data_IF_752790817155
#
_entry.id   IF_752790817155
#
_cell.length_a   1.000
_cell.length_b   1.000
_cell.length_c   1.000
_cell.angle_alpha   90.00
_cell.angle_beta   90.00
_cell.angle_gamma   90.00
#
_symmetry.space_group_name_H-M   'P 1'
#
loop_
_entity.id
_entity.type
_entity.pdbx_description
1 polymer ?
#
# COMPACT_ATOMS: atom_id res chain seq x y z
N UNK A 1 -13.96 -18.81 5.84
CA UNK A 1 -14.12 -17.29 6.54
C UNK A 1 -12.70 -17.73 7.15
N UNK A 2 -11.82 -16.57 7.31
CA UNK A 2 -10.69 -16.73 8.08
C UNK A 2 -11.07 -15.91 9.67
N UNK A 3 -10.70 -16.37 10.64
CA UNK A 3 -11.27 -16.22 11.57
C UNK A 3 -10.69 -14.57 12.15
N UNK A 4 -11.50 -13.66 11.89
CA UNK A 4 -11.38 -11.74 11.87
C UNK A 4 -10.76 -11.39 13.01
N UNK A 5 -11.53 -11.80 14.06
CA UNK A 5 -10.98 -11.44 15.86
C UNK A 5 -9.68 -12.21 16.67
N UNK A 6 -8.93 -12.70 15.17
CA UNK A 6 -8.12 -13.71 15.90
C UNK A 6 -6.53 -12.53 15.34
N UNK A 7 -5.94 -12.34 16.44
CA UNK A 7 -4.91 -11.56 16.59
C UNK A 7 -3.86 -12.13 15.95
N UNK A 8 -3.35 -11.03 15.00
CA UNK A 8 -2.08 -11.52 13.89
C UNK A 8 -1.05 -11.80 14.95
N UNK A 9 0.08 -12.87 14.96
CA UNK A 9 1.42 -13.58 15.56
C UNK A 9 1.97 -12.20 14.98
N UNK A 10 3.09 -12.21 16.51
CA UNK A 10 4.31 -11.64 16.20
C UNK A 10 5.42 -11.92 15.38
N UNK A 11 6.03 -10.70 14.48
CA UNK A 11 6.60 -10.94 13.53
C UNK A 11 8.22 -11.87 14.20
N UNK A 12 8.90 -12.67 13.10
CA UNK A 12 9.81 -13.28 14.04
C UNK A 12 11.15 -12.53 13.33
N UNK A 13 11.86 -11.60 14.04
CA UNK A 13 13.22 -10.85 13.84
C UNK A 13 13.46 -10.67 13.10
N UNK A 14 12.51 -8.88 12.81
CA UNK A 14 12.66 -7.77 11.81
C UNK A 14 12.87 -6.78 12.16
N UNK A 15 13.19 -6.25 11.01
CA UNK A 15 13.77 -4.35 11.46
C UNK A 15 12.47 -3.86 12.38
N UNK A 16 11.50 -4.46 11.74
CA UNK A 16 9.87 -3.59 12.82
C UNK A 16 10.41 -3.65 13.91
N UNK A 17 10.99 -4.51 14.66
CA UNK A 17 10.63 -5.09 15.93
C UNK A 17 12.23 -3.77 16.58
N UNK A 18 12.85 -2.97 15.84
CA UNK A 18 13.36 -2.33 16.53
C UNK A 18 12.95 -1.17 16.81
N UNK A 19 11.33 -0.78 16.42
CA UNK A 19 10.98 0.17 16.55
C UNK A 19 9.32 0.20 17.39
N UNK A 20 9.85 -0.70 18.38
CA UNK A 20 8.68 -1.31 19.11
C UNK A 20 8.43 0.51 20.04
N UNK A 21 7.93 0.48 20.62
CA UNK A 21 7.02 2.11 21.21
C UNK A 21 7.18 3.03 20.47
N UNK A 22 7.64 2.94 19.32
CA UNK A 22 7.78 4.05 18.40
C UNK A 22 6.67 4.41 17.48
N UNK A 23 6.37 5.73 16.32
CA UNK A 23 5.20 5.67 16.36
C UNK A 23 5.32 4.92 14.44
N UNK A 24 3.76 4.79 14.17
CA UNK A 24 3.99 4.28 12.59
C UNK A 24 2.55 5.03 12.31
N UNK A 25 2.94 5.37 10.67
CA UNK A 25 2.37 6.52 9.95
C UNK A 25 1.50 5.45 9.09
N UNK A 26 0.19 4.99 8.60
CA UNK A 26 -0.42 4.43 7.81
C UNK A 26 -1.37 4.85 7.06
N UNK A 27 -0.88 4.89 5.61
CA UNK A 27 -2.17 5.54 4.52
C UNK A 27 -3.10 4.68 4.13
N UNK A 28 -4.43 5.47 3.99
CA UNK A 28 -5.45 3.96 3.49
C UNK A 28 -6.15 3.14 4.40
N UNK A 29 -6.20 3.56 6.08
CA UNK A 29 -5.94 2.59 6.73
C UNK A 29 -7.65 2.21 7.27
N UNK A 30 -8.70 3.45 6.61
CA UNK A 30 -9.86 3.20 7.55
C UNK A 30 -10.64 2.07 6.96
N UNK A 31 -10.90 1.17 5.68
CA UNK A 31 -11.21 0.01 5.60
C UNK A 31 -11.11 -1.53 6.18
N UNK A 32 -11.76 -1.99 7.14
CA UNK A 32 -11.28 -2.68 7.92
C UNK A 32 -10.76 -4.40 7.07
N UNK A 33 -11.21 -4.33 5.57
CA UNK A 33 -11.01 -5.32 4.47
C UNK A 33 -9.45 -4.95 3.94
N UNK A 34 -8.90 -3.72 3.88
CA UNK A 34 -7.84 -2.63 3.59
C UNK A 34 -6.33 -3.46 4.10
N UNK A 35 -5.58 -3.26 3.06
CA UNK A 35 -4.64 -3.96 3.32
C UNK A 35 -3.50 -2.73 4.11
N UNK A 36 -4.07 -1.25 4.17
CA UNK A 36 -3.86 -0.53 5.22
C UNK A 36 -3.87 -0.90 6.33
N UNK A 37 -5.20 -1.29 6.44
CA UNK A 37 -5.58 -1.75 8.22
C UNK A 37 -4.89 -2.85 8.88
N UNK A 38 -4.62 -3.76 8.18
CA UNK A 38 -3.70 -5.33 8.09
C UNK A 38 -2.19 -4.63 8.47
N UNK A 39 -1.97 -3.88 7.59
CA UNK A 39 -0.30 -2.99 7.92
C UNK A 39 -0.73 -2.66 9.67
N UNK A 40 -2.10 -1.88 10.02
CA UNK A 40 -2.25 -1.09 11.08
C UNK A 40 -2.30 -2.03 12.21
N UNK A 41 -3.06 -3.56 12.13
CA UNK A 41 -3.18 -4.70 12.81
C UNK A 41 -1.77 -4.96 13.33
N UNK A 42 -1.01 -5.41 12.28
CA UNK A 42 0.57 -6.03 12.56
C UNK A 42 1.81 -5.42 13.47
N UNK A 43 1.43 -4.05 12.45
CA UNK A 43 2.30 -2.94 13.38
C UNK A 43 2.28 -3.00 15.04
N UNK A 44 0.59 -2.82 15.39
CA UNK A 44 0.12 -2.59 16.88
C UNK A 44 0.78 -4.12 17.73
N UNK A 45 0.33 -5.53 16.99
CA UNK A 45 1.11 -5.80 17.46
C UNK A 45 2.82 -6.73 17.95
N UNK A 46 3.69 -5.58 16.88
CA UNK A 46 4.36 -5.47 17.45
C UNK A 46 5.02 -4.71 18.22
N UNK A 47 3.75 -3.83 18.94
CA UNK A 47 4.16 -2.68 19.69
C UNK A 47 4.23 -1.44 19.34
N UNK A 48 3.62 -1.17 18.24
CA UNK A 48 3.81 0.07 17.82
C UNK A 48 2.76 1.07 17.85
N UNK A 49 2.63 2.30 18.03
CA UNK A 49 1.63 3.32 18.41
C UNK A 49 1.54 3.55 17.13
N UNK A 50 0.56 4.34 16.57
CA UNK A 50 -0.13 4.49 14.90
C UNK A 50 -0.48 5.72 15.07
N UNK A 51 -0.10 6.23 13.92
CA UNK A 51 -1.35 7.70 12.80
C UNK A 51 -1.43 7.06 11.46
N UNK A 52 -3.07 6.93 11.53
CA UNK A 52 -3.80 6.41 10.86
C UNK A 52 -4.30 7.68 9.88
N UNK A 53 -3.99 7.27 8.80
CA UNK A 53 -4.53 8.51 7.68
C UNK A 53 -5.33 7.72 6.64
N UNK A 54 -6.52 8.44 6.36
CA UNK A 54 -7.48 8.12 5.49
C UNK A 54 -8.67 9.78 4.48
N UNK A 55 -9.18 9.83 3.75
CA UNK A 55 -10.59 10.29 3.48
C UNK A 55 -11.43 9.74 4.69
N UNK A 56 -12.12 8.74 4.52
CA UNK A 56 -12.99 8.34 5.42
C UNK A 56 -12.70 8.34 6.90
N UNK A 57 -13.39 9.27 7.44
CA UNK A 57 -12.66 9.97 8.88
C UNK A 57 -13.78 9.31 10.06
N UNK A 58 -14.74 8.59 9.78
CA UNK A 58 -15.67 8.12 10.50
C UNK A 58 -15.30 6.41 10.76
N UNK A 59 -14.90 6.08 9.64
CA UNK A 59 -14.53 4.47 9.42
C UNK A 59 -13.20 4.49 10.14
N UNK A 60 -12.19 5.81 9.85
CA UNK A 60 -11.10 5.72 10.23
C UNK A 60 -10.72 5.75 12.07
N UNK A 61 -12.21 6.60 12.90
CA UNK A 61 -12.22 6.85 14.46
C UNK A 61 -12.31 4.85 14.62
N UNK A 62 -13.40 4.22 14.27
CA UNK A 62 -14.12 3.18 14.37
C UNK A 62 -12.68 2.47 14.71
N UNK A 63 -11.49 2.23 13.33
CA UNK A 63 -10.52 1.63 13.36
C UNK A 63 -9.73 1.84 14.21
N UNK A 64 -9.33 3.28 15.13
CA UNK A 64 -8.23 3.23 15.82
C UNK A 64 -8.87 2.99 17.25
N UNK A 65 -9.83 3.31 17.57
CA UNK A 65 -11.09 2.28 19.11
C UNK A 65 -10.28 1.21 18.80
N UNK A 66 -11.11 0.36 17.84
CA UNK A 66 -10.25 -0.74 17.72
C UNK A 66 -9.09 -1.17 18.25
N UNK A 67 -8.26 -0.69 17.57
CA UNK A 67 -6.88 -0.61 17.70
C UNK A 67 -6.37 -0.36 19.19
N UNK A 68 -6.83 0.84 19.62
CA UNK A 68 -6.65 1.12 20.90
C UNK A 68 -7.23 0.28 22.29
N UNK A 69 -8.33 -0.74 21.74
CA UNK A 69 -9.10 -1.46 22.84
C UNK A 69 -8.13 -3.23 22.37
N UNK A 70 -8.01 -3.22 21.03
CA UNK A 70 -7.37 -5.12 20.84
C UNK A 70 -5.89 -4.92 21.19
N UNK A 71 -5.32 -3.67 21.36
CA UNK A 71 -3.76 -3.53 21.14
C UNK A 71 -3.21 -3.01 22.71
N UNK A 72 -3.84 -1.94 22.90
CA UNK A 72 -3.32 -1.48 24.31
C UNK A 72 -2.51 -0.38 23.44
N UNK A 73 -2.49 0.32 22.81
CA UNK A 73 -1.70 1.38 22.09
C UNK A 73 -2.18 2.45 21.95
N UNK A 74 -1.22 3.63 21.52
CA UNK A 74 -1.85 5.19 21.11
C UNK A 74 -1.91 4.94 19.52
N UNK A 75 -3.11 5.22 19.10
CA UNK A 75 -3.52 5.78 17.81
C UNK A 75 -4.18 7.05 18.04
N UNK A 76 -3.79 8.03 16.99
CA UNK A 76 -3.95 9.13 16.41
C UNK A 76 -4.67 8.80 14.72
N UNK A 77 -5.68 10.13 14.47
CA UNK A 77 -6.11 9.93 13.45
C UNK A 77 -5.97 11.11 12.37
N UNK A 78 -5.97 10.79 11.23
CA UNK A 78 -5.72 12.38 10.51
C UNK A 78 -7.15 12.23 9.43
N UNK A 79 -7.93 12.54 9.12
CA UNK A 79 -8.88 12.78 8.13
C UNK A 79 -8.68 13.58 7.24
N UNK A 80 -7.84 13.26 5.85
CA UNK A 80 -7.93 13.93 4.49
C UNK A 80 -7.84 13.49 3.72
N UNK A 81 -7.35 14.48 2.66
CA UNK A 81 -7.55 14.04 1.21
C UNK A 81 -6.37 13.72 0.23
N UNK A 82 -5.58 13.33 0.68
CA UNK A 82 -4.12 13.34 0.08
C UNK A 82 -3.80 13.74 -1.54
N UNK A 83 -4.61 13.78 -2.17
CA UNK A 83 -5.05 14.45 -3.72
C UNK A 83 -4.68 15.83 -3.82
N UNK A 84 -5.18 16.88 -2.09
CA UNK A 84 -5.32 18.05 -1.95
C UNK A 84 -3.87 18.72 -1.94
N UNK A 85 -3.84 19.87 -1.98
CA UNK A 85 -2.46 20.90 -2.45
C UNK A 85 -2.18 21.16 -0.49
N UNK A 86 -3.17 21.05 0.75
CA UNK A 86 -2.63 21.05 1.88
C UNK A 86 -3.11 19.82 2.71
N UNK A 87 -3.15 18.73 2.59
CA UNK A 87 -3.86 17.25 3.05
C UNK A 87 -2.75 17.75 4.64
N UNK A 88 -1.60 18.06 4.64
CA UNK A 88 -0.48 18.30 5.35
C UNK A 88 -0.78 18.42 6.80
N UNK A 89 -1.97 19.44 6.77
CA UNK A 89 -1.97 20.22 8.18
C UNK A 89 -2.88 18.82 9.02
N UNK A 90 -3.73 18.24 8.34
CA UNK A 90 -4.05 17.26 9.64
C UNK A 90 -3.41 16.33 9.71
N UNK A 91 -2.92 15.96 9.02
CA UNK A 91 -1.17 15.12 9.07
C UNK A 91 -0.48 15.36 10.31
N UNK A 92 0.22 17.00 10.44
CA UNK A 92 1.34 17.29 10.87
C UNK A 92 0.38 17.50 12.38
N UNK A 93 -0.61 18.11 12.67
CA UNK A 93 -1.42 18.33 13.75
C UNK A 93 -1.25 16.62 14.25
N UNK A 94 -1.67 15.96 13.77
CA UNK A 94 -1.63 14.27 14.41
C UNK A 94 -0.50 13.78 14.56
N UNK A 95 0.67 14.42 14.21
CA UNK A 95 2.21 13.82 14.24
C UNK A 95 2.45 14.39 15.25
N UNK A 96 2.38 16.34 15.41
CA UNK A 96 2.31 16.88 16.25
C UNK A 96 3.84 16.72 16.79
N UNK A 97 4.33 16.55 18.07
CA UNK A 97 5.78 15.82 18.56
C UNK A 97 6.58 14.88 18.83
N UNK A 98 5.84 13.82 17.84
CA UNK A 98 5.89 12.61 17.76
C UNK A 98 7.22 12.25 17.03
N UNK A 99 8.12 11.66 16.57
CA UNK A 99 8.81 10.84 15.61
C UNK A 99 8.33 9.87 15.03
N UNK A 100 7.92 9.55 13.77
CA UNK A 100 7.50 8.74 12.87
C UNK A 100 8.35 8.18 12.39
N UNK A 101 8.45 6.70 13.20
CA UNK A 101 9.77 5.84 12.72
C UNK A 101 9.05 4.46 11.55
N UNK A 102 8.07 4.73 10.88
CA UNK A 102 7.81 3.60 10.26
C UNK A 102 6.70 4.59 9.32
N UNK A 103 6.50 4.64 7.75
CA UNK A 103 5.85 5.24 7.17
C UNK A 103 5.27 4.11 5.76
N UNK A 104 4.13 3.85 5.88
CA UNK A 104 3.29 3.18 4.82
C UNK A 104 2.52 3.92 4.05
N UNK A 105 3.06 4.10 3.00
CA UNK A 105 2.48 4.46 1.97
C UNK A 105 1.54 3.73 1.24
N UNK A 106 0.09 3.63 1.53
CA UNK A 106 -0.63 2.22 0.65
C UNK A 106 -1.92 3.61 0.35
N UNK A 107 -2.20 4.59 0.70
CA UNK A 107 -3.55 4.81 0.07
C UNK A 107 -2.95 4.78 -1.74
N UNK A 108 -4.78 4.63 -2.51
CA UNK A 108 -4.87 5.01 -3.44
C UNK A 108 -6.30 5.19 -4.00
N UNK A 109 -6.07 6.00 -5.53
CA UNK A 109 -7.56 6.22 -6.27
C UNK A 109 -7.52 5.32 -7.40
N UNK A 110 -8.24 5.09 -7.70
CA UNK A 110 -8.74 4.41 -9.03
C UNK A 110 -10.76 4.53 -9.33
N UNK A 111 -10.83 4.77 -10.46
CA UNK A 111 -12.32 4.60 -10.61
C UNK A 111 -12.09 3.07 -10.35
N UNK A 112 -13.95 3.15 -9.96
CA UNK A 112 -14.72 1.59 -9.11
C UNK A 112 -14.85 0.76 -10.89
N UNK A 113 -15.00 1.74 -12.34
CA UNK A 113 -15.29 0.89 -13.20
C UNK A 113 -13.95 1.08 -13.63
N UNK A 114 -13.65 0.28 -14.36
CA UNK A 114 -11.91 0.20 -15.32
C UNK A 114 -12.66 0.55 -16.75
N UNK A 115 -12.35 1.70 -17.38
CA UNK A 115 -12.67 2.09 -19.16
C UNK A 115 -11.73 1.89 -19.72
N UNK A 116 -11.39 2.14 -20.89
CA UNK A 116 -10.05 2.46 -21.77
C UNK A 116 -9.61 4.41 -21.52
N UNK A 117 -8.39 4.70 -21.37
CA UNK A 117 -8.14 5.48 -21.16
C UNK A 117 -8.10 6.79 -21.40
N UNK A 118 -8.27 6.97 -22.70
CA UNK A 118 -9.43 7.82 -23.19
C UNK A 118 -10.87 8.09 -22.78
N UNK A 119 -11.65 7.14 -22.40
CA UNK A 119 -13.27 6.98 -22.07
C UNK A 119 -13.14 7.68 -19.94
N UNK A 120 -12.20 7.92 -19.94
CA UNK A 120 -11.76 8.63 -18.27
C UNK A 120 -11.61 10.22 -18.62
N UNK A 121 -12.58 10.49 -17.82
CA UNK A 121 -12.20 12.19 -17.70
C UNK A 121 -10.87 12.92 -17.06
N UNK A 122 -10.37 13.87 -18.05
CA UNK A 122 -9.21 14.63 -17.70
C UNK A 122 -9.01 14.77 -16.17
N UNK A 123 -10.26 15.31 -15.73
CA UNK A 123 -9.88 15.71 -13.85
C UNK A 123 -10.09 13.90 -13.16
N UNK A 124 -10.49 13.30 -13.77
CA UNK A 124 -10.36 11.82 -13.11
C UNK A 124 -8.64 10.96 -13.11
N UNK A 125 -8.34 11.70 -14.07
CA UNK A 125 -6.83 11.17 -14.54
C UNK A 125 -6.02 11.95 -13.73
N UNK A 126 -5.92 13.69 -13.66
CA UNK A 126 -5.76 14.37 -13.12
C UNK A 126 -5.48 13.81 -11.56
N UNK A 127 -6.78 13.63 -10.66
CA UNK A 127 -7.10 13.58 -9.82
C UNK A 127 -6.33 11.71 -9.20
N UNK A 128 -6.25 11.36 -10.37
CA UNK A 128 -5.84 9.97 -9.89
C UNK A 128 -3.38 9.98 -9.47
N UNK A 129 -3.48 11.36 -10.57
CA UNK A 129 -1.89 11.48 -10.48
C UNK A 129 -1.79 12.15 -8.88
N UNK A 130 -2.96 13.41 -8.66
CA UNK A 130 -2.66 13.66 -7.54
C UNK A 130 -2.66 13.01 -5.93
N UNK A 131 -3.33 11.92 -6.40
CA UNK A 131 -3.70 11.39 -5.16
C UNK A 131 -2.57 10.17 -5.22
N UNK A 132 -1.90 9.74 -6.06
CA UNK A 132 -1.20 8.23 -6.24
C UNK A 132 0.17 8.64 -6.46
N UNK A 133 0.65 9.57 -7.31
CA UNK A 133 2.11 10.05 -7.32
C UNK A 133 2.81 11.17 -6.64
N UNK A 134 1.39 12.28 -6.56
CA UNK A 134 2.08 13.51 -5.27
C UNK A 134 1.89 12.82 -4.38
N UNK A 135 0.98 12.73 -3.78
CA UNK A 135 0.92 12.28 -2.37
C UNK A 135 2.05 11.34 -2.31
N UNK A 136 1.93 10.69 -3.07
CA UNK A 136 3.70 9.64 -2.17
C UNK A 136 4.77 10.38 -2.18
N UNK A 137 5.07 11.40 -3.11
CA UNK A 137 6.16 11.60 -3.30
C UNK A 137 6.35 12.59 -1.63
N UNK A 138 5.09 13.90 -1.68
CA UNK A 138 5.12 14.33 -0.69
C UNK A 138 5.29 13.56 0.37
N UNK A 139 4.58 12.65 1.08
CA UNK A 139 4.87 11.51 2.29
C UNK A 139 6.31 11.51 2.46
N UNK A 140 6.54 11.08 0.88
CA UNK A 140 8.24 10.36 1.45
C UNK A 140 9.58 11.30 1.58
N UNK A 141 9.04 12.24 0.69
CA UNK A 141 10.06 13.83 1.34
C UNK A 141 10.20 13.85 2.40
N UNK A 142 8.42 13.95 3.28
CA UNK A 142 8.05 15.10 5.03
C UNK A 142 9.15 13.74 5.46
N UNK A 143 8.70 12.39 5.58
CA UNK A 143 9.40 11.88 6.55
C UNK A 143 10.39 11.71 6.31
N UNK A 144 11.15 11.20 5.06
CA UNK A 144 11.79 10.51 4.56
C UNK A 144 13.24 11.30 5.25
N UNK A 145 13.38 12.81 4.75
CA UNK A 145 13.99 13.81 5.66
C UNK A 145 14.29 13.37 6.62
N UNK A 146 13.38 13.73 7.55
CA UNK A 146 13.77 13.70 9.48
C UNK A 146 13.84 12.40 9.51
N UNK A 147 13.10 10.85 8.79
CA UNK A 147 14.18 9.62 9.15
C UNK A 147 15.57 9.51 8.58
N UNK A 148 16.06 10.18 7.98
CA UNK A 148 17.69 10.49 7.23
C UNK A 148 18.05 11.29 8.20
N UNK A 149 17.65 12.52 8.94
CA UNK A 149 18.37 12.79 9.59
C UNK A 149 19.04 12.83 10.89
N UNK A 150 17.71 11.77 11.74
CA UNK A 150 17.80 10.65 13.04
C UNK A 150 18.60 9.83 12.82
N UNK A 151 19.05 9.52 11.27
CA UNK A 151 19.77 8.11 10.70
C UNK A 151 18.61 6.79 11.39
N UNK A 152 17.80 6.81 11.31
CA UNK A 152 16.62 5.98 11.90
C UNK A 152 14.97 6.35 11.13
N UNK A 153 14.64 4.99 10.16
CA UNK A 153 13.64 5.08 9.84
C UNK A 153 13.03 3.40 8.86
N UNK A 154 12.26 3.20 8.53
CA UNK A 154 11.45 2.31 7.42
C UNK A 154 10.65 3.44 6.54
N UNK A 155 10.19 3.09 5.15
CA UNK A 155 9.67 3.33 4.31
C UNK A 155 9.24 2.43 3.67
N UNK A 156 7.57 2.04 3.45
CA UNK A 156 7.12 1.29 2.99
C UNK A 156 6.38 1.79 1.60
N UNK A 157 6.64 1.36 0.70
CA UNK A 157 5.57 1.68 -0.72
C UNK A 157 4.88 0.55 -1.53
N UNK A 158 3.81 1.18 -1.03
CA UNK A 158 2.73 -0.09 -1.83
C UNK A 158 2.58 0.40 -3.25
N UNK A 159 3.17 -0.19 -4.23
CA UNK A 159 2.79 -0.67 -5.58
C UNK A 159 2.15 -1.52 -6.49
N UNK A 160 1.82 -2.13 -7.38
CA UNK A 160 1.11 -3.48 -7.60
C UNK A 160 1.61 -3.38 -9.49
N UNK A 161 1.55 -4.92 -9.68
CA UNK A 161 2.00 -6.07 -10.50
C UNK A 161 1.76 -5.06 -11.78
N UNK A 162 0.73 -4.42 -11.51
CA UNK A 162 0.39 -3.73 -13.46
C UNK A 162 1.20 -2.66 -13.41
N UNK A 163 2.35 -1.90 -12.85
CA UNK A 163 3.19 -1.20 -12.33
C UNK A 163 4.44 -2.07 -13.85
N UNK A 164 4.43 -2.81 -13.00
CA UNK A 164 5.32 -3.57 -13.70
C UNK A 164 5.16 -4.00 -15.27
N UNK A 165 3.98 -4.82 -15.26
CA UNK A 165 3.33 -5.15 -17.02
C UNK A 165 2.66 -4.49 -17.58
N UNK A 166 2.52 -3.35 -17.17
CA UNK A 166 0.81 -1.89 -17.99
C UNK A 166 0.08 -2.72 -17.36
N UNK A 167 -1.07 -2.18 -17.36
CA UNK A 167 -2.59 -2.20 -17.28
C UNK A 167 -3.28 -1.80 -18.09
N UNK A 168 -3.73 -2.20 -19.25
CA UNK A 168 -4.81 -1.80 -20.47
C UNK A 168 -5.93 -2.08 -19.63
N UNK A 169 -7.00 -0.77 -19.74
CA UNK A 169 -8.34 -0.80 -19.14
C UNK A 169 -8.10 0.22 -17.33
N UNK A 170 -6.78 0.46 -16.76
CA UNK A 170 -6.54 1.04 -16.05
C UNK A 170 -5.28 1.92 -16.09
N UNK A 171 -4.99 2.47 -17.62
CA UNK A 171 -3.80 2.88 -17.44
C UNK A 171 -2.94 3.88 -16.95
N UNK A 172 -3.79 5.09 -16.37
CA UNK A 172 -3.35 6.46 -15.15
C UNK A 172 -2.63 5.68 -14.17
N UNK A 173 -3.55 4.36 -13.70
CA UNK A 173 -3.58 3.80 -12.16
C UNK A 173 -1.92 3.09 -12.80
N UNK A 174 -2.07 2.45 -13.65
CA UNK A 174 -0.53 1.47 -13.81
C UNK A 174 0.76 2.36 -14.30
N UNK A 175 0.34 3.66 -14.87
CA UNK A 175 1.53 4.76 -14.84
C UNK A 175 2.06 5.00 -13.23
N UNK A 176 0.60 5.53 -12.59
CA UNK A 176 1.20 5.80 -11.24
C UNK A 176 1.75 4.46 -10.57
N UNK A 177 1.40 3.22 -10.72
CA UNK A 177 1.98 2.20 -9.93
C UNK A 177 3.42 1.93 -10.75
N UNK A 178 4.09 2.24 -11.93
CA UNK A 178 5.10 2.13 -12.30
C UNK A 178 5.91 3.60 -11.38
N UNK A 179 5.49 4.54 -11.38
CA UNK A 179 6.03 5.61 -10.77
C UNK A 179 6.46 5.39 -9.20
N UNK A 180 5.21 4.44 -8.46
CA UNK A 180 6.07 4.40 -6.97
C UNK A 180 6.85 3.17 -7.02
N UNK A 181 7.01 2.58 -7.86
CA UNK A 181 8.06 1.49 -7.95
C UNK A 181 9.73 2.15 -8.22
N UNK A 182 9.79 3.11 -9.30
CA UNK A 182 10.44 3.86 -9.54
C UNK A 182 11.06 4.72 -8.09
N UNK A 183 10.00 5.48 -8.19
CA UNK A 183 10.41 6.51 -6.97
C UNK A 183 11.09 5.48 -5.24
N UNK A 184 10.52 4.69 -4.82
CA UNK A 184 11.19 3.71 -4.06
C UNK A 184 12.42 2.87 -4.17
N UNK A 185 12.66 1.92 -5.64
CA UNK A 185 13.68 1.82 -6.10
C UNK A 185 14.97 2.83 -5.70
N UNK A 186 14.84 3.78 -6.24
CA UNK A 186 15.57 4.91 -6.31
C UNK A 186 15.61 5.63 -4.89
N UNK A 187 15.12 5.82 -4.22
CA UNK A 187 15.03 6.16 -2.74
C UNK A 187 15.98 5.04 -1.73
N UNK A 188 15.39 3.93 -2.07
CA UNK A 188 16.11 2.62 -1.75
C UNK A 188 17.68 2.94 -1.52
N UNK A 189 18.15 3.18 -2.85
CA UNK A 189 19.58 3.13 -3.16
C UNK A 189 20.00 4.46 -2.48
N UNK A 190 19.64 6.08 -2.71
CA UNK A 190 20.02 7.21 -2.21
C UNK A 190 20.01 7.05 -0.76
N UNK A 191 19.42 5.99 0.00
CA UNK A 191 19.32 6.34 1.66
C UNK A 191 20.39 4.65 2.28
N UNK A 192 20.82 4.14 1.48
CA UNK A 192 21.78 3.03 1.74
C UNK A 192 22.98 3.77 2.40
N UNK A 193 23.48 3.09 3.62
CA UNK A 193 24.10 3.42 4.72
C UNK A 193 23.35 5.26 5.44
N UNK A 194 22.17 5.47 5.39
CA UNK A 194 21.91 6.28 6.53
C UNK A 194 21.20 6.12 7.54
N UNK A 195 20.63 4.30 7.65
CA UNK A 195 19.69 3.95 9.25
C UNK A 195 18.43 3.66 8.27
N UNK A 196 17.75 4.05 7.09
CA UNK A 196 16.64 4.59 6.70
C UNK A 196 16.25 3.54 5.76
N UNK A 197 15.81 2.15 6.20
CA UNK A 197 14.94 1.18 5.29
C UNK A 197 13.79 1.68 4.07
N UNK A 198 14.15 1.41 2.86
CA UNK A 198 13.15 1.32 1.97
C UNK A 198 13.10 0.37 1.75
N UNK A 199 11.28 -0.18 0.98
CA UNK A 199 10.39 -1.46 0.30
C UNK A 199 9.76 -1.21 -0.20
N UNK A 200 9.47 -1.46 -1.26
CA UNK A 200 8.79 -1.29 -2.81
C UNK A 200 7.87 -3.00 -2.46
N UNK A 201 6.38 -2.79 -2.44
CA UNK A 201 5.84 -3.58 -2.64
C UNK A 201 4.87 -4.04 -3.56
N UNK A 202 5.34 -4.87 -4.63
CA UNK A 202 4.09 -5.15 -5.73
C UNK A 202 2.99 -6.14 -5.38
N UNK A 203 2.32 -5.44 -4.84
CA UNK A 203 0.67 -6.27 -4.84
C UNK A 203 -0.11 -7.16 -5.87
N UNK A 204 -0.26 -8.00 -5.75
CA UNK A 204 -1.62 -8.51 -6.66
C UNK A 204 -2.08 -7.93 -6.35
N UNK A 205 -3.69 -9.63 -6.93
CA UNK A 205 -4.89 -9.09 -6.62
C UNK A 205 -5.17 -9.51 -5.05
N UNK A 206 -6.45 -8.23 -4.00
CA UNK A 206 -6.33 -8.79 -2.80
C UNK A 206 -7.67 -8.73 -2.45
N UNK A 207 -8.38 -9.14 -1.65
CA UNK A 207 -9.64 -9.46 -1.45
C UNK A 207 -10.00 -8.27 -0.32
N UNK A 208 -9.95 -7.17 -1.14
CA UNK A 208 -9.82 -5.57 -0.50
C UNK A 208 -11.04 -5.14 -0.70
N UNK A 209 -12.26 -5.32 -1.56
CA UNK A 209 -12.88 -4.76 -2.33
C UNK A 209 -14.69 -5.67 -2.02
N UNK A 210 -14.45 -6.48 -1.71
CA UNK A 210 -15.81 -7.31 -1.57
C UNK A 210 -15.15 -8.35 -2.36
N UNK A 211 -17.05 -8.98 -3.40
CA UNK A 211 -16.73 -9.82 -4.48
C UNK A 211 -16.08 -9.12 -5.60
N UNK A 212 -15.53 -7.77 -5.83
CA UNK A 212 -14.86 -7.02 -6.95
C UNK A 212 -13.65 -7.92 -7.54
N UNK A 213 -13.09 -8.88 -6.68
CA UNK A 213 -12.36 -9.89 -7.81
C UNK A 213 -13.00 -11.51 -7.18
N UNK A 214 -14.06 -11.79 -6.82
CA UNK A 214 -14.76 -12.67 -7.01
C UNK A 214 -14.68 -13.59 -8.32
N UNK A 215 -14.58 -12.85 -9.68
CA UNK A 215 -14.17 -13.29 -11.06
C UNK A 215 -12.78 -14.14 -11.20
N UNK A 216 -12.07 -14.16 -10.31
CA UNK A 216 -10.54 -14.17 -10.63
C UNK A 216 -9.68 -15.62 -9.48
N UNK A 217 -8.94 -16.57 -10.18
CA UNK A 217 -8.82 -17.82 -9.56
C UNK A 217 -8.63 -17.50 -7.94
N UNK A 218 -8.90 -18.25 -7.00
CA UNK A 218 -8.44 -17.99 -5.52
C UNK A 218 -7.31 -17.79 -5.35
N UNK A 219 -6.29 -18.94 -6.28
CA UNK A 219 -4.99 -18.62 -5.38
C UNK A 219 -4.35 -17.67 -5.91
N UNK A 220 -4.57 -16.59 -6.86
CA UNK A 220 -4.41 -15.36 -7.46
C UNK A 220 -5.08 -13.96 -6.49
N UNK A 221 -6.04 -14.50 -5.75
CA UNK A 221 -6.81 -13.41 -4.64
C UNK A 221 -5.91 -13.67 -3.38
N UNK A 222 -4.66 -12.58 -2.92
CA UNK A 222 -4.45 -13.09 -1.28
C UNK A 222 -4.70 -12.05 -0.45
N UNK A 223 -4.83 -12.79 0.72
CA UNK A 223 -6.18 -11.88 1.84
C UNK A 223 -4.68 -10.86 2.44
N UNK A 224 -5.37 -9.75 2.67
CA UNK A 224 -4.54 -8.97 3.81
C UNK A 224 -3.62 -9.13 4.64
N UNK A 225 -4.17 -9.60 5.28
CA UNK A 225 -3.37 -10.03 6.98
C UNK A 225 -1.76 -10.75 6.51
N UNK A 226 -2.01 -12.28 5.95
CA UNK A 226 -0.85 -12.91 5.26
C UNK A 226 0.17 -11.86 4.90
N UNK A 227 -0.60 -10.89 3.32
CA UNK A 227 0.52 -10.07 2.83
C UNK A 227 1.37 -8.75 3.65
N UNK A 228 0.36 -7.96 4.93
CA UNK A 228 1.18 -7.21 5.51
C UNK A 228 2.00 -7.92 6.62
N UNK A 229 1.96 -9.09 6.50
CA UNK A 229 2.85 -10.00 7.36
C UNK A 229 4.16 -10.14 6.55
N UNK A 230 3.64 -10.73 5.56
CA UNK A 230 5.00 -11.30 4.35
C UNK A 230 5.85 -10.05 4.34
N UNK A 231 5.35 -8.56 3.93
CA UNK A 231 5.93 -7.28 3.67
C UNK A 231 6.78 -7.02 4.85
N UNK A 232 5.71 -6.75 6.14
CA UNK A 232 6.78 -6.41 7.18
C UNK A 232 8.11 -6.86 7.72
N UNK A 233 8.00 -8.46 7.21
CA UNK A 233 8.83 -9.18 7.42
C UNK A 233 10.32 -8.99 6.62
N UNK A 234 9.77 -8.44 5.12
CA UNK A 234 10.63 -8.32 4.38
C UNK A 234 11.45 -6.92 4.56
N UNK A 235 11.25 -5.85 5.28
CA UNK A 235 11.87 -4.81 5.97
C UNK A 235 12.79 -4.95 6.52
N UNK A 236 14.34 -4.09 5.72
CA UNK A 236 15.63 -4.00 5.91
C UNK A 236 16.28 -5.41 5.18
N UNK A 237 15.32 -6.47 4.59
CA UNK A 237 16.05 -7.44 4.39
C UNK A 237 16.31 -7.22 2.84
N UNK A 238 14.70 -6.03 2.08
CA UNK A 238 15.08 -6.57 0.79
C UNK A 238 14.45 -5.35 0.01
N UNK A 239 14.89 -4.67 -1.24
CA UNK A 239 14.20 -3.45 -1.41
C UNK A 239 12.80 -3.27 -2.34
N UNK A 240 12.65 -4.53 -2.39
CA UNK A 240 11.02 -5.25 -3.29
C UNK A 240 10.86 -6.33 -2.69
N UNK A 241 9.42 -6.04 -2.55
CA UNK A 241 8.68 -8.35 -2.21
C UNK A 241 7.67 -7.60 -3.21
N UNK A 242 7.52 -9.18 -3.69
CA UNK A 242 5.95 -9.52 -4.46
C UNK A 242 5.63 -10.69 -3.56
N UNK A 243 4.32 -10.17 -2.75
CA UNK A 243 3.98 -10.64 -1.53
C UNK A 243 3.08 -12.35 -2.39
N UNK A 244 3.09 -13.15 -1.67
CA UNK A 244 2.44 -14.47 -2.35
C UNK A 244 2.82 -15.27 -3.67
N UNK A 245 2.99 -16.66 -3.25
CA UNK A 245 4.06 -17.67 -4.17
C UNK A 245 3.08 -17.33 -5.58
N UNK A 246 2.06 -17.24 -5.79
CA UNK A 246 1.18 -17.58 -7.35
C UNK A 246 1.78 -16.21 -7.47
N UNK A 247 1.11 -15.11 -7.45
CA UNK A 247 1.20 -13.37 -7.44
C UNK A 247 2.79 -13.71 -8.13
N UNK A 248 3.77 -13.80 -7.59
CA UNK A 248 5.35 -13.54 -7.71
C UNK A 248 5.50 -14.47 -8.97
N UNK A 249 5.27 -15.94 -8.78
CA UNK A 249 5.75 -16.47 -10.35
C UNK A 249 4.75 -15.81 -11.49
N UNK A 250 3.85 -15.45 -11.01
CA UNK A 250 3.00 -15.07 -12.51
C UNK A 250 3.73 -13.75 -12.78
N UNK A 251 4.39 -12.86 -11.83
CA UNK A 251 5.08 -12.01 -12.62
C UNK A 251 6.34 -11.97 -13.12
N UNK A 252 6.64 -12.77 -12.17
CA UNK A 252 8.16 -13.33 -13.15
C UNK A 252 7.93 -13.89 -14.22
N UNK A 253 7.36 -15.04 -14.97
CA UNK A 253 6.70 -14.93 -15.90
C UNK A 253 6.60 -13.80 -16.75
N UNK A 254 5.74 -13.09 -16.41
CA UNK A 254 5.16 -12.00 -17.47
C UNK A 254 6.67 -10.98 -17.59
N UNK A 255 7.35 -10.79 -16.61
CA UNK A 255 8.17 -9.44 -16.77
C UNK A 255 9.94 -9.75 -17.10
N UNK A 256 10.20 -11.76 -16.91
CA UNK A 256 11.35 -12.27 -17.50
C UNK A 256 11.49 -12.71 -18.61
N UNK A 257 10.37 -13.68 -19.03
CA UNK A 257 9.61 -14.88 -19.88
C UNK A 257 9.12 -14.33 -21.26
N UNK A 258 8.71 -13.48 -21.15
CA UNK A 258 7.84 -12.91 -21.92
C UNK A 258 8.51 -11.01 -22.52
N UNK A 259 8.68 -10.67 -23.69
CA UNK A 259 8.85 -10.05 -24.35
C UNK A 259 7.61 -8.99 -23.82
N UNK A 260 8.11 -7.24 -23.86
CA UNK A 260 7.00 -6.62 -23.51
C UNK A 260 5.52 -6.17 -24.00
N UNK A 261 5.99 -6.36 -25.63
CA UNK A 261 4.60 -6.42 -26.28
C UNK A 261 3.55 -7.95 -25.93
N UNK A 262 4.35 -8.91 -25.69
CA UNK A 262 3.24 -10.23 -25.48
C UNK A 262 2.56 -9.57 -24.35
N UNK A 263 3.81 -9.44 -23.06
CA UNK A 263 3.32 -9.15 -21.73
C UNK A 263 2.22 -7.82 -21.85
N UNK A 264 1.89 -6.99 -22.26
CA UNK A 264 0.76 -6.06 -22.22
C UNK A 264 -0.63 -6.82 -22.96
N UNK A 265 0.01 -7.40 -24.45
CA UNK A 265 -1.00 -8.10 -24.56
C UNK A 265 -1.92 -9.29 -23.67
N UNK A 266 -1.34 -9.97 -23.12
CA UNK A 266 -1.57 -11.47 -21.87
C UNK A 266 -2.70 -10.42 -21.15
N UNK A 267 -2.17 -9.42 -20.11
CA UNK A 267 -2.83 -8.37 -19.51
C UNK A 267 -3.18 -8.05 -19.84
N UNK A 268 -3.88 -7.31 -21.39
CA UNK A 268 -5.05 -6.75 -21.54
C UNK A 268 -6.26 -7.93 -21.82
N UNK A 269 -6.02 -9.10 -22.12
CA UNK A 269 -6.73 -10.03 -22.71
C UNK A 269 -7.02 -10.55 -20.99
N UNK A 270 -6.29 -10.62 -20.35
CA UNK A 270 -6.93 -10.94 -18.88
C UNK A 270 -7.27 -9.85 -18.25
N UNK A 271 -7.38 -8.84 -18.58
CA UNK A 271 -8.08 -8.05 -17.50
C UNK A 271 -9.62 -7.74 -18.57
N UNK A 272 -10.15 -8.23 -19.54
CA UNK A 272 -10.81 -7.88 -20.85
C UNK A 272 -11.60 -9.00 -20.45
N UNK A 273 -11.34 -10.21 -20.05
CA UNK A 273 -12.34 -11.13 -19.32
C UNK A 273 -12.75 -11.07 -18.14
N UNK A 274 -12.06 -10.14 -17.13
CA UNK A 274 -12.39 -9.87 -16.19
C UNK A 274 -13.62 -8.93 -16.25
N UNK A 275 -13.64 -7.94 -17.32
CA UNK A 275 -14.83 -6.99 -17.18
C UNK A 275 -15.76 -7.78 -17.89
N UNK A 276 -15.91 -8.83 -19.13
CA UNK A 276 -16.81 -9.39 -19.83
C UNK A 276 -17.96 -10.49 -19.21
N UNK A 277 -17.14 -11.05 -17.69
CA UNK A 277 -17.81 -11.21 -16.43
C UNK A 277 -18.46 -10.28 -15.66
N UNK A 278 -19.57 -9.68 -15.97
CA UNK A 278 -20.28 -8.87 -15.26
C UNK A 278 -21.04 -9.50 -14.21
N UNK A 279 -21.66 -8.50 -13.13
CA UNK A 279 -22.09 -9.73 -11.88
C UNK A 279 -22.85 -10.41 -12.29
N UNK A 280 -23.07 -11.90 -11.99
CA UNK A 280 -23.77 -13.03 -12.09
C UNK A 280 -25.36 -12.69 -11.50
N UNK A 281 -26.19 -11.93 -11.96
CA UNK A 281 -27.85 -12.02 -11.22
C UNK A 281 -27.68 -13.03 -10.26
#
# INVERSE_FOLDING_TARGET
MADRNRRPAPLKRTAIAAYRRGWALVTGAAREEGLGYAFARQLAVEGLNLVLVDILGDELALRADELRSDFGIDVRTAACDLGEAAPYEAIEAAVGDIDVDVVICNHMFTPTETPKILDVTLETQSRMLDINARGYTNLVYRFGTDMRERGRGAIVIVSSGVGLTSGPYNGVYAANKAFQIVLGETLWYELKGTGVDVLVVIAGLMNTQGDAFAKFPRPMVAEPEPVAREVLSAVGRKHMVIPGIVNRAFLIMQTRLMSRRRTVISIGKFLEKGLEKGPTD
#
